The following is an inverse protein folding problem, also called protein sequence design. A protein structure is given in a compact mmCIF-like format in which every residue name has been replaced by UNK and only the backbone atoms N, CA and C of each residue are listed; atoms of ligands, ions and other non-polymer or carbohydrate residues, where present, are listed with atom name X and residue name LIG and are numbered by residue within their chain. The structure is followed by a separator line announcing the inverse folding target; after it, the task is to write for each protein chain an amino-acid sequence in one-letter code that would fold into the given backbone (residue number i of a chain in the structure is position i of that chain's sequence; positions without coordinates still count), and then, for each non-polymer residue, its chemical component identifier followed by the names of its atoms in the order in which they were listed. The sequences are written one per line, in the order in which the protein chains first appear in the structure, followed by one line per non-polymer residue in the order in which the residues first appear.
data_IF_897797638623
#
_entry.id   IF_897797638623
#
_cell.length_a   1.000
_cell.length_b   1.000
_cell.length_c   1.000
_cell.angle_alpha   90.00
_cell.angle_beta   90.00
_cell.angle_gamma   90.00
#
_symmetry.space_group_name_H-M   'P 1'
#
loop_
_entity.id
_entity.type
_entity.pdbx_description
1 polymer ?
#
# COMPACT_ATOMS: atom_id res chain seq x y z
N UNK A 1 2.26 10.77 -5.34
CA UNK A 1 1.98 10.57 -4.28
C UNK A 1 0.43 10.26 -4.34
N UNK A 2 -0.43 11.31 -3.73
CA UNK A 2 -2.31 11.73 -4.13
C UNK A 2 -2.86 11.36 -5.24
N UNK A 3 -2.08 11.33 -6.58
CA UNK A 3 -2.85 10.64 -7.89
C UNK A 3 -2.96 9.32 -7.50
N UNK A 4 -1.63 8.97 -7.60
CA UNK A 4 -1.45 7.07 -6.97
C UNK A 4 -2.65 6.56 -6.08
N UNK A 5 -2.29 7.71 -4.95
CA UNK A 5 -3.47 7.11 -3.65
C UNK A 5 -4.46 6.69 -3.93
N UNK A 6 -5.53 8.12 -4.80
CA UNK A 6 -6.55 8.14 -5.36
C UNK A 6 -6.89 7.34 -6.59
N UNK A 7 -6.17 6.50 -7.38
CA UNK A 7 -6.70 5.56 -7.38
C UNK A 7 -6.64 4.10 -7.14
N UNK A 8 -5.60 3.93 -6.29
CA UNK A 8 -5.77 2.40 -5.17
C UNK A 8 -7.34 2.59 -4.49
N UNK A 9 -7.81 4.32 -3.66
CA UNK A 9 -8.47 4.39 -3.33
C UNK A 9 -9.97 4.69 -4.20
N UNK A 10 -9.66 4.51 -5.59
CA UNK A 10 -11.16 4.35 -6.90
C UNK A 10 -11.45 2.69 -6.61
N UNK A 11 -10.28 1.98 -6.19
CA UNK A 11 -10.86 0.63 -6.98
C UNK A 11 -10.69 -0.22 -5.35
N UNK A 12 -11.80 -0.04 -4.45
CA UNK A 12 -11.26 -0.89 -2.90
C UNK A 12 -11.19 -2.18 -3.00
N UNK A 13 -12.31 -2.53 -3.88
CA UNK A 13 -12.38 -3.84 -3.66
C UNK A 13 -12.19 -5.22 -5.05
N UNK A 14 -11.35 -4.70 -5.71
CA UNK A 14 -10.82 -4.74 -7.06
C UNK A 14 -10.40 -6.72 -6.59
N UNK A 15 -10.62 -7.35 -6.80
CA UNK A 15 -10.26 -8.75 -5.97
C UNK A 15 -10.41 -9.78 -7.45
N UNK A 16 -9.28 -10.24 -8.13
CA UNK A 16 -7.65 -10.09 -7.96
C UNK A 16 -7.23 -8.58 -8.20
N UNK A 17 -6.24 -8.05 -7.31
CA UNK A 17 -5.60 -6.74 -7.57
C UNK A 17 -5.58 -6.54 -9.51
N UNK A 18 -5.68 -5.54 -9.87
CA UNK A 18 -5.15 -5.02 -10.97
C UNK A 18 -3.71 -5.39 -11.09
N UNK A 19 -2.95 -5.66 -12.38
CA UNK A 19 -1.51 -6.24 -12.29
C UNK A 19 -1.04 -5.59 -12.09
N UNK A 20 -1.05 -3.98 -12.81
CA UNK A 20 -0.62 -2.34 -12.43
C UNK A 20 -0.23 -2.31 -10.59
N UNK A 21 -1.32 -2.57 -9.69
CA UNK A 21 -1.59 -2.43 -8.48
C UNK A 21 -0.23 -2.85 -7.42
N UNK A 22 0.27 -3.72 -7.36
CA UNK A 22 1.23 -4.00 -6.82
C UNK A 22 2.59 -3.65 -7.23
N UNK A 23 3.00 -2.95 -8.28
CA UNK A 23 4.10 -2.20 -8.38
C UNK A 23 3.84 -0.73 -7.68
N UNK A 24 2.43 -0.41 -8.36
CA UNK A 24 2.66 1.25 -7.51
C UNK A 24 2.52 0.86 -6.06
N UNK A 25 2.31 0.05 -5.20
CA UNK A 25 2.32 0.18 -3.73
C UNK A 25 3.70 -0.15 -3.33
N UNK A 26 4.05 -0.81 -4.02
CA UNK A 26 5.72 -1.43 -3.51
C UNK A 26 6.59 0.36 -4.09
N UNK A 27 6.31 1.35 -4.99
CA UNK A 27 6.51 2.45 -5.19
C UNK A 27 6.41 3.20 -3.81
N UNK A 28 5.12 3.25 -3.58
CA UNK A 28 4.54 4.31 -2.65
C UNK A 28 5.42 3.94 -1.43
N UNK A 29 5.22 2.67 -1.39
CA UNK A 29 5.80 2.26 0.32
C UNK A 29 7.42 2.48 0.28
N UNK A 30 8.12 2.20 -1.13
CA UNK A 30 9.82 2.36 -0.65
C UNK A 30 9.90 3.69 -1.27
N UNK A 31 9.49 4.73 -1.95
CA UNK A 31 9.96 5.86 -2.47
C UNK A 31 9.17 7.45 -1.54
N UNK A 32 7.58 6.83 -1.66
CA UNK A 32 7.56 8.09 -1.23
C UNK A 32 6.97 8.68 0.78
N UNK A 33 6.59 6.85 1.07
CA UNK A 33 6.80 6.46 2.55
C UNK A 33 7.87 7.39 3.62
N UNK A 34 9.29 7.37 2.88
CA UNK A 34 10.30 7.71 3.59
C UNK A 34 10.17 9.31 3.25
N UNK A 35 9.45 9.89 2.56
CA UNK A 35 9.90 11.65 2.83
C UNK A 35 9.32 12.23 3.87
N UNK A 36 9.94 13.48 4.21
CA UNK A 36 9.37 14.01 5.45
C UNK A 36 7.88 14.79 4.81
N UNK A 37 7.34 14.87 6.00
CA UNK A 37 6.28 15.83 5.58
C UNK A 37 4.80 15.03 5.89
N UNK A 38 4.04 16.00 4.51
CA UNK A 38 3.31 15.94 4.37
C UNK A 38 2.63 14.37 3.57
N UNK A 39 3.85 14.36 2.35
CA UNK A 39 3.78 13.50 1.23
C UNK A 39 3.94 11.70 1.91
N UNK A 40 5.10 11.90 3.00
CA UNK A 40 5.28 10.62 3.87
C UNK A 40 4.28 10.13 4.46
N UNK A 41 3.24 11.08 5.00
CA UNK A 41 2.23 10.89 6.05
C UNK A 41 0.88 10.49 5.23
N UNK A 42 0.68 11.48 4.00
CA UNK A 42 -0.44 10.60 2.85
C UNK A 42 -0.46 9.52 2.55
N UNK A 43 0.83 9.27 2.31
CA UNK A 43 1.63 7.53 1.26
C UNK A 43 1.18 6.58 2.48
N UNK A 44 1.40 7.03 4.08
CA UNK A 44 0.94 5.84 5.01
C UNK A 44 -0.19 5.68 5.37
N UNK A 45 -0.69 7.05 5.40
CA UNK A 45 -2.79 6.66 5.27
C UNK A 45 -3.22 6.24 4.07
N UNK A 46 -2.42 5.81 3.18
CA UNK A 46 -3.12 5.24 1.74
C UNK A 46 -3.26 3.96 2.04
N UNK A 47 -1.86 3.41 2.23
CA UNK A 47 -1.28 2.10 2.74
C UNK A 47 -2.31 1.39 3.14
N UNK A 48 -2.29 2.02 4.31
CA UNK A 48 -3.18 1.89 5.75
C UNK A 48 -4.36 1.74 5.11
N UNK A 49 -5.21 2.26 4.94
CA UNK A 49 -6.35 2.65 4.30
C UNK A 49 -6.31 1.08 3.27
N UNK A 50 -6.34 0.90 2.49
CA UNK A 50 -5.63 0.01 1.57
C UNK A 50 -5.53 -1.45 1.99
N UNK A 51 -4.80 -1.61 3.08
CA UNK A 51 -4.62 -2.82 3.85
C UNK A 51 -5.99 -3.06 4.62
N UNK A 52 -6.59 -2.37 4.99
CA UNK A 52 -8.06 -2.37 5.90
C UNK A 52 -9.17 -2.72 5.23
N UNK A 53 -8.80 -1.63 4.26
CA UNK A 53 -10.06 -2.20 3.33
C UNK A 53 -10.00 -3.91 2.59
N UNK A 54 -9.21 -4.11 2.20
CA UNK A 54 -8.77 -5.64 2.36
C UNK A 54 -8.56 -6.53 3.06
N UNK A 55 -8.72 -6.39 3.83
CA UNK A 55 -8.21 -7.43 5.12
C UNK A 55 -8.45 -8.42 5.28
N UNK A 56 -10.33 -8.59 4.74
CA UNK A 56 -10.48 -10.12 4.28
C UNK A 56 -10.41 -10.42 3.36
N UNK A 57 -10.15 -9.96 2.33
CA UNK A 57 -9.51 -11.10 1.16
C UNK A 57 -8.32 -11.06 0.89
N UNK A 58 -7.26 -10.47 2.03
CA UNK A 58 -5.67 -10.57 1.93
C UNK A 58 -5.23 -12.16 1.77
N UNK A 59 -5.91 -12.77 2.26
CA UNK A 59 -5.04 -14.21 1.83
C UNK A 59 -5.58 -14.76 0.65
N UNK A 60 -6.05 -14.21 -0.50
CA UNK A 60 -5.78 -14.18 -1.99
C UNK A 60 -4.78 -13.27 -2.33
N UNK A 61 -5.53 -12.09 -1.90
CA UNK A 61 -4.67 -10.59 -2.53
C UNK A 61 -3.13 -10.70 -2.44
N UNK A 62 -2.96 -10.98 -1.34
CA UNK A 62 -1.14 -11.15 -1.57
C UNK A 62 -0.48 -12.37 -2.19
N UNK A 63 -1.12 -12.82 -2.88
CA UNK A 63 -0.01 -14.17 -3.70
C UNK A 63 -0.10 -13.11 -5.18
N UNK A 64 -0.76 -12.19 -5.68
CA UNK A 64 -0.55 -11.05 -6.80
C UNK A 64 0.72 -10.06 -6.35
N UNK A 65 1.92 -10.30 -4.90
CA UNK A 65 2.55 -9.59 -4.53
C UNK A 65 3.77 -10.32 -4.69
N UNK A 66 5.07 -9.86 -4.91
CA UNK A 66 5.98 -10.36 -4.85
C UNK A 66 6.53 -10.33 -3.51
N UNK A 67 7.16 -11.46 -2.98
CA UNK A 67 7.39 -10.96 -1.61
C UNK A 67 8.54 -10.15 -1.07
N UNK A 68 9.41 -9.51 -1.83
CA UNK A 68 9.98 -7.92 -1.67
C UNK A 68 8.84 -6.84 -1.91
N UNK A 69 7.90 -6.81 -2.18
CA UNK A 69 7.02 -5.67 -2.77
C UNK A 69 5.66 -6.10 -1.40
N UNK A 70 5.68 -7.66 -0.76
CA UNK A 70 5.36 -7.29 0.39
C UNK A 70 6.07 -7.41 1.95
N UNK A 71 7.11 -7.24 1.68
CA UNK A 71 8.25 -6.89 2.89
C UNK A 71 8.28 -5.13 3.03
N UNK A 72 7.96 -4.71 1.71
CA UNK A 72 8.23 -2.98 1.72
C UNK A 72 6.76 -2.66 2.24
N UNK A 73 5.91 -3.25 2.16
CA UNK A 73 4.87 -3.24 2.58
C UNK A 73 4.39 -2.73 3.71
N UNK A 74 5.12 -4.50 4.61
CA UNK A 74 4.78 -4.41 5.82
C UNK A 74 5.84 -3.71 6.93
N UNK A 75 6.61 -3.53 5.86
CA UNK A 75 8.20 -2.53 6.70
C UNK A 75 7.60 -0.71 6.67
N UNK A 76 6.34 -0.43 5.93
CA UNK A 76 5.82 0.78 6.06
C UNK A 76 4.80 1.10 6.99
N UNK A 77 3.79 -0.16 7.38
CA UNK A 77 3.24 -0.07 8.20
C UNK A 77 3.11 -0.38 9.37
N UNK A 78 3.79 -1.37 9.61
CA UNK A 78 4.31 -1.43 11.41
C UNK A 78 5.52 -0.85 11.49
N UNK A 79 6.03 -0.16 11.23
CA UNK A 79 7.21 1.40 11.65
C UNK A 79 6.36 2.05 12.30
N UNK A 80 4.87 1.63 11.85
CA UNK A 80 4.00 3.15 12.11
C UNK A 80 3.64 2.95 14.03
N UNK A 81 3.36 1.61 14.11
CA UNK A 81 3.34 1.08 15.82
C UNK A 81 4.47 1.23 16.94
N UNK A 82 5.39 1.01 16.55
CA UNK A 82 6.62 1.23 17.50
C UNK A 82 7.81 2.49 17.43
N UNK A 83 7.09 3.42 16.86
CA UNK A 83 8.25 4.99 17.01
C UNK A 83 7.03 5.86 17.58
#
# INVERSE_FOLDING_TARGET
VLGLGALVEAFPYATPPPAWMPEVLAHLATRAASDPGVVGKATKGILSEFKKTRQDSWGVDQKYFTPEQLEDLEGVLWKSYFA
#
